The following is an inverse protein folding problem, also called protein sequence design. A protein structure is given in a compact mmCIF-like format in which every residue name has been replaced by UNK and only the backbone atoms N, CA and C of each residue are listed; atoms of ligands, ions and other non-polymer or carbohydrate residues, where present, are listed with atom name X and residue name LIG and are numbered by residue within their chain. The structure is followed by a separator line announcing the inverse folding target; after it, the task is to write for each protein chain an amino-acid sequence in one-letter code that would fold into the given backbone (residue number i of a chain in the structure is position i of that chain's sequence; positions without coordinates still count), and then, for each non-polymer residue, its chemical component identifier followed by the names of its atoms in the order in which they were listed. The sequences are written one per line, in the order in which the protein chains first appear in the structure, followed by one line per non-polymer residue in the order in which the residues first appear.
data_IF_111910236909
#
_entry.id   IF_111910236909
#
_cell.length_a   1.000
_cell.length_b   1.000
_cell.length_c   1.000
_cell.angle_alpha   90.00
_cell.angle_beta   90.00
_cell.angle_gamma   90.00
#
_symmetry.space_group_name_H-M   'P 1'
#
loop_
_entity.id
_entity.type
_entity.pdbx_description
1 polymer ?
#
# COMPACT_ATOMS: atom_id res chain seq x y z
N UNK A 1 -31.05 -42.65 -27.49
CA UNK A 1 -30.83 -41.15 -26.49
C UNK A 1 -29.87 -40.50 -26.71
N UNK A 2 -29.61 -39.34 -27.32
CA UNK A 2 -28.85 -38.53 -27.11
C UNK A 2 -28.67 -37.50 -25.82
N UNK A 3 -27.90 -37.99 -24.74
CA UNK A 3 -28.55 -36.55 -23.62
C UNK A 3 -27.57 -35.83 -24.35
N UNK A 4 -28.50 -34.61 -23.77
CA UNK A 4 -27.87 -33.18 -24.34
C UNK A 4 -26.93 -32.48 -23.32
N UNK A 5 -26.04 -32.25 -23.36
CA UNK A 5 -24.78 -32.10 -22.24
C UNK A 5 -24.89 -30.24 -22.48
N UNK A 6 -25.01 -29.73 -23.22
CA UNK A 6 -24.73 -28.56 -23.41
C UNK A 6 -24.63 -27.63 -22.70
N UNK A 7 -25.54 -27.49 -21.81
CA UNK A 7 -26.39 -26.24 -21.01
C UNK A 7 -25.71 -26.97 -19.68
N UNK A 8 -25.67 -28.24 -19.15
CA UNK A 8 -24.19 -28.41 -17.67
C UNK A 8 -23.05 -28.07 -18.22
N UNK A 9 -22.76 -28.14 -19.54
CA UNK A 9 -20.95 -27.50 -20.10
C UNK A 9 -21.12 -26.05 -20.25
N UNK A 10 -22.22 -25.22 -20.38
CA UNK A 10 -22.21 -24.11 -20.59
C UNK A 10 -22.39 -23.16 -19.18
N UNK A 11 -23.06 -23.86 -18.12
CA UNK A 11 -23.09 -23.65 -16.55
C UNK A 11 -22.06 -23.49 -16.03
N UNK A 12 -20.65 -24.33 -16.74
CA UNK A 12 -19.82 -25.05 -15.98
C UNK A 12 -18.39 -24.07 -16.60
N UNK A 13 -18.97 -24.03 -17.72
CA UNK A 13 -17.36 -22.97 -18.31
C UNK A 13 -17.89 -21.48 -17.54
N UNK A 14 -19.02 -21.07 -17.51
CA UNK A 14 -19.21 -19.69 -16.35
C UNK A 14 -18.88 -19.78 -15.14
N UNK A 15 -18.91 -20.92 -14.44
CA UNK A 15 -18.68 -21.02 -13.00
C UNK A 15 -17.18 -20.60 -12.86
N UNK A 16 -16.31 -21.57 -13.88
CA UNK A 16 -14.67 -21.38 -14.32
C UNK A 16 -14.32 -19.84 -14.17
N UNK A 17 -14.88 -19.24 -15.40
CA UNK A 17 -14.76 -17.59 -15.80
C UNK A 17 -15.03 -16.88 -14.35
N UNK A 18 -15.70 -17.16 -13.99
CA UNK A 18 -16.79 -15.93 -12.79
C UNK A 18 -15.28 -16.71 -11.87
N UNK A 19 -14.72 -17.21 -11.42
CA UNK A 19 -13.73 -17.95 -10.07
C UNK A 19 -12.43 -17.76 -10.75
N UNK A 20 -12.14 -17.26 -12.01
CA UNK A 20 -10.73 -16.27 -12.84
C UNK A 20 -11.19 -15.10 -12.38
N UNK A 21 -12.12 -14.41 -12.81
CA UNK A 21 -12.46 -13.01 -12.32
C UNK A 21 -12.33 -12.73 -11.25
N UNK A 22 -12.84 -13.66 -10.42
CA UNK A 22 -12.84 -13.02 -8.65
C UNK A 22 -11.25 -12.84 -8.15
N UNK A 23 -10.35 -14.18 -8.50
CA UNK A 23 -9.17 -14.22 -8.48
C UNK A 23 -7.98 -13.10 -9.28
N UNK A 24 -8.37 -12.41 -9.85
CA UNK A 24 -7.76 -11.57 -10.51
C UNK A 24 -8.15 -9.97 -9.98
N UNK A 25 -9.65 -9.94 -9.37
CA UNK A 25 -9.58 -8.50 -8.58
C UNK A 25 -9.34 -8.59 -7.35
N UNK A 26 -9.36 -10.11 -6.33
CA UNK A 26 -8.66 -10.16 -5.24
C UNK A 26 -6.99 -9.82 -5.32
N UNK A 27 -5.77 -10.40 -6.74
CA UNK A 27 -4.32 -10.16 -6.19
C UNK A 27 -4.36 -8.90 -7.03
N UNK A 28 -5.44 -8.02 -8.07
CA UNK A 28 -5.48 -6.25 -8.03
C UNK A 28 -5.74 -5.77 -6.74
N UNK A 29 -6.48 -6.10 -5.74
CA UNK A 29 -6.88 -5.39 -4.55
C UNK A 29 -5.55 -5.27 -3.42
N UNK A 30 -5.17 -6.65 -3.77
CA UNK A 30 -3.85 -6.85 -2.64
C UNK A 30 -2.28 -5.91 -3.32
N UNK A 31 -2.28 -6.17 -4.71
CA UNK A 31 -1.43 -5.21 -5.12
C UNK A 31 -1.52 -3.41 -4.77
N UNK A 32 -2.83 -2.75 -4.91
CA UNK A 32 -3.20 -1.76 -4.56
C UNK A 32 -2.90 -1.49 -3.56
N UNK A 33 -3.36 -2.02 -2.41
CA UNK A 33 -2.98 -1.86 -1.14
C UNK A 33 -1.62 -1.81 -1.12
N UNK A 34 -0.66 -2.48 -1.17
CA UNK A 34 0.29 -2.38 -1.01
C UNK A 34 1.51 -1.00 -1.74
N UNK A 35 0.87 -0.72 -2.67
CA UNK A 35 1.26 0.58 -3.63
C UNK A 35 0.76 1.69 -2.76
N UNK A 36 -0.43 1.58 -2.08
CA UNK A 36 -0.64 2.68 -1.36
C UNK A 36 0.01 2.75 0.20
N UNK A 37 0.47 1.49 0.66
CA UNK A 37 1.03 1.78 1.97
C UNK A 37 2.62 2.20 1.49
N UNK A 38 2.96 2.08 0.43
CA UNK A 38 4.22 1.97 -0.34
C UNK A 38 4.03 3.83 -0.15
N UNK A 39 2.86 4.45 -1.03
CA UNK A 39 3.27 5.73 -1.26
C UNK A 39 3.03 6.45 -0.08
N UNK A 40 2.11 6.11 1.48
CA UNK A 40 2.00 6.75 2.76
C UNK A 40 3.30 6.77 3.59
N UNK A 41 4.04 5.79 3.44
CA UNK A 41 5.60 5.62 3.74
C UNK A 41 6.22 6.33 3.45
N UNK A 42 6.28 7.16 1.51
CA UNK A 42 7.03 8.02 1.46
C UNK A 42 6.54 9.34 1.89
N UNK A 43 5.38 9.28 1.80
CA UNK A 43 4.97 10.70 2.23
C UNK A 43 5.30 11.08 3.57
N UNK A 44 4.84 10.37 4.88
CA UNK A 44 5.05 10.40 6.21
C UNK A 44 7.02 10.85 6.04
N UNK A 45 7.67 9.69 5.46
CA UNK A 45 9.32 10.17 5.66
C UNK A 45 9.35 11.93 4.82
N UNK A 46 8.60 12.35 4.09
CA UNK A 46 8.99 13.24 3.33
C UNK A 46 8.45 14.80 4.60
N UNK A 47 7.11 14.23 4.76
CA UNK A 47 6.86 15.38 6.25
C UNK A 47 7.97 15.30 7.46
N UNK A 48 8.32 14.32 7.90
CA UNK A 48 8.97 14.01 9.11
C UNK A 48 10.27 14.62 8.10
N UNK A 49 11.16 14.13 7.13
CA UNK A 49 12.44 15.28 6.57
C UNK A 49 11.93 16.46 6.91
N UNK A 50 10.92 17.24 6.53
CA UNK A 50 10.59 18.61 6.64
C UNK A 50 10.60 18.91 8.38
N UNK A 51 9.77 18.55 8.69
CA UNK A 51 9.16 18.88 10.39
C UNK A 51 10.89 18.69 11.02
N UNK A 52 11.80 17.74 10.79
CA UNK A 52 13.22 17.67 11.37
C UNK A 52 14.24 18.86 10.95
N UNK A 53 14.04 18.60 9.40
CA UNK A 53 14.97 19.74 8.84
C UNK A 53 14.73 21.32 9.79
N UNK A 54 13.18 21.92 9.83
CA UNK A 54 13.37 22.98 11.05
C UNK A 54 13.39 23.31 12.87
N UNK A 55 13.46 21.37 13.30
CA UNK A 55 13.80 21.14 13.99
C UNK A 55 15.92 21.12 14.44
N UNK A 56 16.18 21.41 12.92
CA UNK A 56 18.27 21.88 13.33
C UNK A 56 18.15 22.61 14.10
N UNK A 57 17.17 23.84 14.58
CA UNK A 57 17.35 24.78 15.36
C UNK A 57 17.42 24.30 16.93
N UNK A 58 16.73 23.39 17.22
CA UNK A 58 16.33 22.57 18.56
C UNK A 58 16.79 21.47 18.66
N UNK A 59 18.98 21.62 19.11
CA UNK A 59 19.80 20.41 19.65
C UNK A 59 19.05 19.26 20.43
N UNK A 60 17.97 18.22 19.22
CA UNK A 60 18.24 17.23 19.69
C UNK A 60 19.09 15.92 19.40
N UNK A 61 19.94 16.55 18.74
CA UNK A 61 21.21 16.45 17.51
C UNK A 61 22.31 16.81 17.77
N UNK A 62 23.25 16.48 18.67
CA UNK A 62 24.43 16.83 17.95
C UNK A 62 24.53 16.69 17.00
N UNK A 63 25.63 18.34 16.35
CA UNK A 63 26.12 18.59 15.35
C UNK A 63 27.27 17.74 15.43
N UNK A 64 27.23 16.67 15.26
CA UNK A 64 28.58 15.61 14.96
C UNK A 64 28.53 14.45 13.95
N UNK A 65 29.69 14.50 13.26
CA UNK A 65 29.82 13.53 12.08
C UNK A 65 29.21 12.34 12.06
N UNK A 66 28.45 11.90 11.32
CA UNK A 66 27.47 10.78 11.63
C UNK A 66 25.81 11.07 12.38
N UNK A 67 25.79 12.11 12.82
CA UNK A 67 24.48 12.41 13.19
C UNK A 67 23.23 12.63 12.16
N UNK A 68 23.83 12.69 10.68
CA UNK A 68 22.66 12.27 9.39
C UNK A 68 22.42 10.51 9.17
N UNK A 69 23.66 9.86 9.40
CA UNK A 69 22.97 8.91 9.35
C UNK A 69 22.18 7.95 10.33
N UNK A 70 22.00 8.75 11.69
CA UNK A 70 21.08 8.27 12.91
C UNK A 70 19.96 8.76 12.21
N UNK A 71 19.86 9.63 11.96
CA UNK A 71 18.56 10.54 11.80
C UNK A 71 17.62 10.14 10.28
N UNK A 72 18.39 9.48 9.58
CA UNK A 72 18.26 9.13 8.41
C UNK A 72 17.52 7.39 8.90
N UNK A 73 18.16 6.65 9.50
CA UNK A 73 17.80 5.57 10.19
C UNK A 73 17.07 5.61 10.67
N UNK A 74 16.61 6.58 11.91
CA UNK A 74 15.21 7.14 13.04
C UNK A 74 13.82 7.01 12.06
N UNK A 75 14.20 8.11 11.02
CA UNK A 75 13.14 8.61 10.06
C UNK A 75 12.60 7.27 8.95
N UNK A 76 13.56 6.46 8.82
CA UNK A 76 13.37 5.23 7.48
C UNK A 76 12.51 4.58 8.65
N UNK A 77 12.95 4.09 10.14
CA UNK A 77 12.51 2.50 10.75
C UNK A 77 10.99 3.80 11.88
N UNK A 78 10.75 5.04 11.41
CA UNK A 78 9.07 5.96 12.11
C UNK A 78 8.70 6.16 11.05
N UNK A 79 9.20 5.95 9.62
CA UNK A 79 8.12 6.33 8.38
C UNK A 79 7.59 4.86 8.21
N UNK A 80 8.57 3.65 8.48
CA UNK A 80 8.21 2.78 8.30
C UNK A 80 6.83 1.90 9.41
N UNK A 81 7.26 2.05 10.40
CA UNK A 81 6.39 2.13 11.33
C UNK A 81 5.03 2.92 11.58
N UNK A 82 5.02 4.07 10.98
CA UNK A 82 4.10 5.09 11.23
C UNK A 82 3.49 4.69 9.49
N UNK A 83 3.70 4.37 8.55
CA UNK A 83 3.20 3.73 6.96
C UNK A 83 1.90 2.95 7.72
N UNK A 84 1.14 2.60 7.12
CA UNK A 84 -0.06 2.00 6.93
C UNK A 84 -1.15 2.09 8.23
N UNK A 85 -0.55 2.54 9.43
CA UNK A 85 -1.35 2.76 10.29
C UNK A 85 -1.84 4.56 10.76
N UNK A 86 -1.44 5.25 9.92
CA UNK A 86 -1.94 7.03 9.68
C UNK A 86 -3.54 6.98 9.41
N UNK A 87 -3.91 5.32 8.47
CA UNK A 87 -5.11 5.40 7.70
C UNK A 87 -4.93 6.28 6.46
N UNK A 88 -3.76 7.14 5.84
CA UNK A 88 -4.47 7.19 4.43
C UNK A 88 -4.12 6.92 3.66
N UNK A 89 -3.46 5.55 3.67
CA UNK A 89 -2.86 4.08 2.69
C UNK A 89 -4.71 3.78 2.58
N UNK A 90 -5.09 3.70 3.38
CA UNK A 90 -6.65 2.91 3.70
C UNK A 90 -7.65 4.16 3.28
N UNK A 91 -7.30 5.47 3.20
CA UNK A 91 -8.54 6.30 2.37
C UNK A 91 -8.00 6.56 0.86
N UNK A 92 -7.08 6.18 0.37
CA UNK A 92 -6.40 6.54 -0.70
C UNK A 92 -6.79 5.50 -1.66
N UNK A 93 -6.65 3.96 -0.64
CA UNK A 93 -6.97 2.54 -1.66
C UNK A 93 -8.47 2.63 -1.49
N UNK A 94 -9.59 3.12 -0.58
CA UNK A 94 -10.62 3.47 -0.96
C UNK A 94 -11.13 4.32 -2.11
N UNK A 95 -10.29 5.34 -2.25
CA UNK A 95 -10.80 6.54 -3.18
C UNK A 95 -10.32 5.94 -4.50
N UNK A 96 -9.07 5.46 -5.01
CA UNK A 96 -8.95 4.68 -5.87
C UNK A 96 -9.77 3.13 -6.28
N UNK A 97 -9.85 2.51 -5.56
CA UNK A 97 -11.60 1.37 -5.96
C UNK A 97 -12.85 2.14 -6.03
N UNK A 98 -12.87 3.66 -5.16
CA UNK A 98 -14.03 3.89 -5.78
C UNK A 98 -14.13 4.42 -7.07
N UNK A 99 -13.15 4.74 -7.51
CA UNK A 99 -12.97 5.24 -9.30
C UNK A 99 -12.74 4.18 -9.82
N UNK A 100 -12.26 3.10 -9.93
CA UNK A 100 -11.71 1.89 -10.72
C UNK A 100 -13.15 0.93 -11.55
#
# INVERSE_FOLDING_TARGET
MQIDNTMALNAYSNLRTNKLKEQSVVQQDKLLKEQTDAFESFLVKQVLDIALKDDEKNSLFPKTAGSDIYKSMYNDTMSQSLGGNLGFSDLLFNFLKQRS
#
